data_IF_115768971302
#
_entry.id   IF_115768971302
#
_cell.length_a   1.000
_cell.length_b   1.000
_cell.length_c   1.000
_cell.angle_alpha   90.00
_cell.angle_beta   90.00
_cell.angle_gamma   90.00
#
_symmetry.space_group_name_H-M   'P 1'
#
loop_
_entity.id
_entity.type
_entity.pdbx_description
1 polymer ?
#
# COMPACT_ATOMS: atom_id res chain seq x y z
N UNK A 1 30.63 34.93 -21.48
CA UNK A 1 29.46 34.57 -22.13
C UNK A 1 29.48 32.91 -22.31
N UNK A 2 30.41 32.02 -22.02
CA UNK A 2 30.61 30.95 -21.40
C UNK A 2 30.25 30.26 -20.22
N UNK A 3 30.29 30.56 -19.25
CA UNK A 3 29.85 30.38 -18.34
C UNK A 3 28.27 30.48 -17.54
N UNK A 4 27.57 30.76 -18.09
CA UNK A 4 25.90 30.98 -18.07
C UNK A 4 25.16 29.93 -19.05
N UNK A 5 25.73 28.81 -19.82
CA UNK A 5 24.86 27.88 -20.68
C UNK A 5 25.40 26.63 -19.12
N UNK A 6 25.95 26.70 -18.63
CA UNK A 6 26.79 25.70 -17.74
C UNK A 6 25.53 25.65 -16.76
N UNK A 7 24.92 27.12 -16.21
CA UNK A 7 23.90 26.75 -14.98
C UNK A 7 22.88 25.70 -15.84
N UNK A 8 22.39 26.21 -16.47
CA UNK A 8 20.97 25.84 -17.25
C UNK A 8 20.76 24.30 -17.01
N UNK A 9 21.96 23.51 -17.53
CA UNK A 9 22.09 21.98 -17.63
C UNK A 9 22.09 21.42 -15.78
N UNK A 10 22.45 21.89 -15.16
CA UNK A 10 22.15 21.36 -14.32
C UNK A 10 21.03 20.85 -13.42
N UNK A 11 20.43 21.80 -13.69
CA UNK A 11 18.52 21.64 -13.07
C UNK A 11 17.43 20.51 -13.68
N UNK A 12 18.16 19.76 -15.01
CA UNK A 12 17.17 18.71 -15.46
C UNK A 12 17.10 17.83 -14.48
N UNK A 13 18.44 17.54 -14.04
CA UNK A 13 18.56 15.81 -13.39
C UNK A 13 17.43 15.63 -11.93
N UNK A 14 16.79 16.21 -11.75
CA UNK A 14 15.78 16.40 -10.12
C UNK A 14 14.50 16.26 -10.20
N UNK A 15 14.28 16.09 -11.48
CA UNK A 15 12.69 15.92 -11.64
C UNK A 15 12.09 14.19 -12.07
N UNK A 16 13.20 13.72 -11.21
CA UNK A 16 12.61 12.19 -11.43
C UNK A 16 12.23 10.99 -10.02
N UNK A 17 12.62 11.77 -8.86
CA UNK A 17 12.33 11.05 -7.75
C UNK A 17 10.89 10.78 -7.25
N UNK A 18 9.64 11.55 -7.52
CA UNK A 18 8.35 11.54 -7.20
C UNK A 18 7.61 10.98 -7.60
N UNK A 19 8.38 9.26 -7.85
CA UNK A 19 7.45 8.06 -7.78
C UNK A 19 7.74 7.21 -7.28
N UNK A 20 7.99 7.00 -5.51
CA UNK A 20 7.89 6.76 -4.57
C UNK A 20 6.55 6.21 -4.33
N UNK A 21 5.92 5.13 -5.08
CA UNK A 21 4.85 4.55 -4.32
C UNK A 21 4.70 4.27 -3.44
N UNK A 22 4.91 4.82 -1.95
CA UNK A 22 4.86 4.17 -0.57
C UNK A 22 3.77 3.00 -1.30
N UNK A 23 4.83 1.36 -1.68
CA UNK A 23 4.07 0.63 -0.95
C UNK A 23 3.97 1.05 0.20
N UNK A 24 2.65 0.24 0.30
CA UNK A 24 2.62 -0.16 2.53
C UNK A 24 3.05 -0.57 2.77
N UNK A 25 4.12 0.17 3.46
CA UNK A 25 4.90 -1.09 4.71
C UNK A 25 4.25 -2.08 5.06
N UNK A 26 3.89 -2.87 5.13
CA UNK A 26 3.15 -4.20 5.47
C UNK A 26 3.48 -3.64 7.21
N UNK A 27 2.57 -2.87 8.00
CA UNK A 27 2.76 -3.36 9.13
C UNK A 27 2.77 -4.43 9.40
N UNK A 28 4.53 -4.72 9.61
CA UNK A 28 4.22 -6.33 9.96
C UNK A 28 4.03 -6.50 11.73
N UNK A 29 2.42 -5.86 11.99
CA UNK A 29 1.35 -7.06 12.73
C UNK A 29 1.32 -7.86 11.72
N UNK A 30 1.54 -8.70 12.20
CA UNK A 30 1.50 -10.14 11.48
C UNK A 30 -0.19 -10.10 11.22
N UNK A 31 -0.27 -9.88 9.69
CA UNK A 31 -1.23 -9.65 9.53
C UNK A 31 -2.33 -11.25 9.28
N UNK A 32 -3.52 -11.25 9.63
CA UNK A 32 -3.87 -12.66 9.81
C UNK A 32 -4.60 -13.34 8.39
N UNK A 33 -4.47 -14.71 8.24
CA UNK A 33 -4.82 -15.19 6.89
C UNK A 33 -6.14 -14.77 6.15
N UNK A 34 -6.91 -14.17 7.60
CA UNK A 34 -8.44 -13.60 7.14
C UNK A 34 -8.06 -12.12 6.65
N UNK A 35 -7.29 -11.19 6.72
CA UNK A 35 -7.12 -10.04 6.97
C UNK A 35 -6.87 -10.12 5.48
N UNK A 36 -5.36 -10.65 4.51
CA UNK A 36 -4.74 -11.23 4.07
C UNK A 36 -5.99 -12.00 2.22
N UNK A 37 -6.74 -12.22 3.17
CA UNK A 37 -7.76 -12.82 1.75
C UNK A 37 -8.70 -11.81 1.79
N UNK A 38 -9.57 -11.44 2.82
CA UNK A 38 -9.90 -9.56 2.30
C UNK A 38 -9.38 -8.59 1.72
N UNK A 39 -8.35 -8.37 1.39
CA UNK A 39 -7.51 -7.71 1.40
C UNK A 39 -7.24 -7.71 -0.12
N UNK A 40 -7.05 -9.50 -0.99
CA UNK A 40 -6.33 -9.71 -1.94
C UNK A 40 -8.20 -10.03 -2.88
N UNK A 41 -8.81 -10.29 -2.34
CA UNK A 41 -10.26 -10.02 -2.66
C UNK A 41 -11.35 -8.34 -3.34
N UNK A 42 -10.20 -7.42 -2.57
CA UNK A 42 -11.18 -5.93 -2.64
C UNK A 42 -10.86 -5.80 -4.44
N UNK A 43 -10.47 -6.60 -4.98
CA UNK A 43 -10.70 -5.87 -6.37
C UNK A 43 -11.06 -7.14 -7.51
N UNK A 44 -11.87 -8.28 -6.78
CA UNK A 44 -12.30 -8.88 -7.40
C UNK A 44 -14.21 -8.83 -7.40
N UNK A 45 -14.74 -9.47 -8.65
CA UNK A 45 -16.15 -8.87 -8.74
C UNK A 45 -17.00 -9.92 -8.08
N UNK A 46 -17.22 -9.53 -6.80
CA UNK A 46 -18.18 -9.90 -5.77
C UNK A 46 -19.27 -9.45 -5.21
N UNK A 47 -20.19 -9.88 -4.80
CA UNK A 47 -21.13 -9.61 -4.21
C UNK A 47 -20.96 -8.58 -2.96
N UNK A 48 -21.26 -7.48 -2.88
CA UNK A 48 -21.11 -6.67 -1.50
C UNK A 48 -21.14 -6.92 -0.15
N UNK A 49 -22.16 -8.18 -0.02
CA UNK A 49 -22.47 -8.61 1.45
C UNK A 49 -21.25 -10.52 1.74
N UNK A 50 -20.83 -11.02 0.24
CA UNK A 50 -19.30 -11.68 0.36
C UNK A 50 -18.28 -10.56 0.80
N UNK A 51 -17.82 -9.21 0.53
CA UNK A 51 -17.01 -8.36 0.68
C UNK A 51 -17.41 -8.07 2.56
N UNK A 52 -18.55 -8.47 2.53
CA UNK A 52 -18.67 -7.68 4.03
C UNK A 52 -18.03 -8.94 5.34
N UNK A 53 -18.90 -10.40 4.87
CA UNK A 53 -18.59 -11.27 5.55
C UNK A 53 -16.93 -11.55 5.48
N UNK A 54 -15.75 -11.28 4.25
CA UNK A 54 -14.67 -10.88 4.37
C UNK A 54 -13.98 -10.22 5.58
N UNK A 55 -14.48 -8.84 5.34
CA UNK A 55 -13.91 -8.07 6.39
C UNK A 55 -14.22 -7.99 7.68
N UNK A 56 -15.40 -9.08 8.07
CA UNK A 56 -15.83 -9.30 8.94
C UNK A 56 -15.08 -10.31 9.96
N UNK A 57 -14.61 -11.45 9.32
CA UNK A 57 -13.88 -12.09 9.46
C UNK A 57 -11.98 -11.46 9.96
N UNK A 58 -11.76 -10.99 9.02
CA UNK A 58 -10.76 -10.26 9.71
C UNK A 58 -10.51 -9.50 11.03
N UNK A 59 -11.67 -8.60 11.00
CA UNK A 59 -11.78 -8.46 12.46
C UNK A 59 -12.14 -9.11 13.22
N UNK A 60 -12.79 -10.22 13.08
CA UNK A 60 -12.40 -11.02 14.24
C UNK A 60 -11.12 -11.59 14.45
N UNK A 61 -10.63 -12.30 13.29
CA UNK A 61 -9.29 -13.03 13.24
C UNK A 61 -8.08 -11.86 14.33
N UNK A 62 -8.68 -10.70 14.55
CA UNK A 62 -7.57 -9.56 14.86
C UNK A 62 -7.94 -9.52 16.65
N UNK A 63 -9.05 -9.99 16.67
CA UNK A 63 -9.34 -9.60 18.19
C UNK A 63 -9.58 -10.83 19.33
N UNK A 64 -8.98 -12.01 18.46
CA UNK A 64 -8.30 -13.28 18.58
C UNK A 64 -6.71 -13.36 18.81
N UNK A 65 -5.88 -12.74 17.93
CA UNK A 65 -4.70 -13.12 18.12
C UNK A 65 -4.17 -11.67 18.97
N UNK A 66 -4.79 -10.91 19.55
CA UNK A 66 -4.30 -9.77 20.33
C UNK A 66 -3.99 -10.38 21.77
N UNK A 67 -4.49 -11.66 22.08
CA UNK A 67 -4.67 -12.45 22.76
C UNK A 67 -3.05 -13.62 23.17
N UNK A 68 -2.68 -13.85 22.32
CA UNK A 68 -1.16 -14.86 22.70
C UNK A 68 0.21 -13.98 22.87
#
# INVERSE_FOLDING_TARGET
>A
MKSMTAMIAAISMMALTACQSKQPTEQSQQETNECKNYRAMMTAPMAPDAMQQLQLKCEQSMEHEVKD
#
